data_IF_840150599835
#
_entry.id   IF_840150599835
#
_cell.length_a   1.000
_cell.length_b   1.000
_cell.length_c   1.000
_cell.angle_alpha   90.00
_cell.angle_beta   90.00
_cell.angle_gamma   90.00
#
_symmetry.space_group_name_H-M   'P 1'
#
loop_
_entity.id
_entity.type
_entity.pdbx_description
1 polymer ?
#
# COMPACT_ATOMS: atom_id res chain seq x y z
N UNK A 1 13.17 43.46 -42.59
CA UNK A 1 12.32 42.39 -42.12
C UNK A 1 13.01 40.87 -42.10
N UNK A 2 14.07 40.52 -42.47
CA UNK A 2 14.71 39.20 -42.17
C UNK A 2 15.07 38.53 -40.84
N UNK A 3 15.16 40.39 -39.74
CA UNK A 3 15.53 39.90 -38.31
C UNK A 3 14.22 39.92 -37.78
N UNK A 4 13.08 40.10 -37.91
CA UNK A 4 11.38 39.50 -37.29
C UNK A 4 11.50 38.10 -37.46
N UNK A 5 11.51 37.31 -38.31
CA UNK A 5 11.44 36.21 -38.53
C UNK A 5 12.73 35.27 -37.78
N UNK A 6 13.82 35.32 -37.81
CA UNK A 6 15.07 34.69 -36.84
C UNK A 6 14.33 34.87 -35.26
N UNK A 7 13.71 36.45 -34.80
CA UNK A 7 13.35 36.68 -33.75
C UNK A 7 12.13 35.87 -32.85
N UNK A 8 11.36 35.60 -33.97
CA UNK A 8 10.50 35.01 -33.70
C UNK A 8 10.70 33.30 -34.21
N UNK A 9 11.44 33.17 -34.57
CA UNK A 9 11.73 31.49 -34.41
C UNK A 9 12.64 31.05 -33.06
N UNK A 10 13.46 32.10 -32.44
CA UNK A 10 13.99 31.66 -31.39
C UNK A 10 12.88 31.68 -30.14
N UNK A 11 12.01 32.74 -30.47
CA UNK A 11 11.10 32.79 -29.66
C UNK A 11 10.19 31.56 -29.18
N UNK A 12 9.82 30.48 -30.51
CA UNK A 12 8.99 29.43 -30.62
C UNK A 12 9.71 28.32 -29.67
N UNK A 13 11.04 28.27 -30.33
CA UNK A 13 11.77 27.81 -30.00
C UNK A 13 11.91 27.52 -28.58
N UNK A 14 12.67 28.37 -27.77
CA UNK A 14 12.48 29.06 -26.30
C UNK A 14 10.88 28.61 -25.66
N UNK A 15 9.43 28.82 -26.28
CA UNK A 15 8.62 28.33 -25.82
C UNK A 15 8.28 27.06 -25.59
N UNK A 16 8.86 25.97 -26.38
CA UNK A 16 8.37 24.68 -27.23
C UNK A 16 9.26 24.22 -26.01
N UNK A 17 10.29 24.72 -25.26
CA UNK A 17 11.40 23.65 -24.80
C UNK A 17 10.98 23.84 -23.38
N UNK A 18 10.54 25.41 -22.89
CA UNK A 18 9.66 25.43 -21.79
C UNK A 18 8.29 24.49 -21.51
N UNK A 19 7.72 24.00 -22.81
CA UNK A 19 6.68 23.61 -22.62
C UNK A 19 7.29 22.08 -22.19
N UNK A 20 8.15 21.40 -23.26
CA UNK A 20 8.30 20.10 -22.62
C UNK A 20 9.21 20.26 -21.80
N UNK A 21 9.88 20.93 -20.66
CA UNK A 21 10.10 21.10 -19.45
C UNK A 21 8.84 20.67 -18.48
N UNK A 22 7.82 22.10 -18.68
CA UNK A 22 6.80 22.06 -18.05
C UNK A 22 5.71 20.60 -17.99
N UNK A 23 5.64 19.75 -19.26
CA UNK A 23 5.16 18.16 -18.87
C UNK A 23 6.12 17.57 -18.36
N UNK A 24 7.83 17.39 -18.28
CA UNK A 24 8.15 16.26 -17.97
C UNK A 24 8.46 16.64 -16.19
N UNK A 25 7.92 17.79 -16.01
CA UNK A 25 7.99 18.20 -14.33
C UNK A 25 6.54 17.48 -13.29
N UNK A 26 5.86 16.98 -14.28
CA UNK A 26 4.52 16.26 -13.74
C UNK A 26 4.93 15.49 -12.47
N UNK A 27 5.59 15.13 -11.54
CA UNK A 27 5.29 13.87 -10.68
C UNK A 27 4.53 12.77 -10.80
N UNK A 28 4.82 11.73 -11.87
CA UNK A 28 4.40 10.96 -11.19
C UNK A 28 4.73 9.80 -10.24
N UNK A 29 4.75 10.63 -9.60
CA UNK A 29 4.86 9.91 -8.14
C UNK A 29 3.07 9.44 -7.72
N UNK A 30 3.37 8.40 -8.42
CA UNK A 30 2.21 7.60 -7.47
C UNK A 30 3.11 7.93 -5.91
N UNK A 31 2.06 9.12 -5.32
CA UNK A 31 1.81 9.44 -3.96
C UNK A 31 1.53 7.97 -3.19
N UNK A 32 2.35 7.52 -3.09
CA UNK A 32 2.08 5.83 -2.11
C UNK A 32 2.08 6.88 -0.75
N UNK A 33 0.81 7.18 -0.08
CA UNK A 33 0.90 8.18 1.24
C UNK A 33 1.63 7.34 2.02
N UNK A 34 2.80 8.50 2.28
CA UNK A 34 3.50 8.19 3.32
C UNK A 34 3.42 8.31 4.82
N UNK A 35 2.24 8.52 5.15
CA UNK A 35 1.47 8.51 6.34
C UNK A 35 0.76 7.83 7.40
N UNK A 36 1.31 6.41 6.77
CA UNK A 36 0.59 4.97 7.25
C UNK A 36 1.48 4.05 7.70
N UNK A 37 3.22 4.90 8.25
CA UNK A 37 4.15 4.02 8.45
C UNK A 37 3.69 2.95 9.53
N UNK A 38 2.76 3.41 10.72
CA UNK A 38 1.67 2.62 11.55
C UNK A 38 0.21 3.16 11.72
N UNK A 39 -0.71 2.71 12.14
CA UNK A 39 -2.04 2.81 12.07
C UNK A 39 -2.48 1.27 12.97
N UNK A 40 -3.91 2.21 13.40
CA UNK A 40 -4.66 1.47 13.43
C UNK A 40 -6.00 1.38 13.20
N UNK A 41 -6.43 0.14 12.70
CA UNK A 41 -7.51 0.05 11.77
C UNK A 41 -8.95 -0.98 12.19
N UNK A 42 -10.16 -0.19 11.80
CA UNK A 42 -10.98 -1.21 12.16
C UNK A 42 -11.86 -1.72 11.18
N UNK A 43 -11.91 -2.72 10.70
CA UNK A 43 -12.88 -3.08 9.38
C UNK A 43 -13.39 -4.50 9.56
N UNK A 44 -14.13 -5.54 8.61
CA UNK A 44 -14.52 -6.93 8.53
C UNK A 44 -13.11 -7.35 7.66
N UNK A 45 -12.57 -8.59 8.27
CA UNK A 45 -11.97 -9.64 7.11
C UNK A 45 -12.99 -10.01 6.44
N UNK A 46 -12.60 -10.36 5.42
CA UNK A 46 -13.14 -10.79 4.21
C UNK A 46 -12.32 -12.40 3.78
N UNK A 47 -10.69 -12.21 3.98
CA UNK A 47 -10.75 -13.11 3.70
C UNK A 47 -9.09 -13.40 4.77
N UNK A 48 -8.59 -14.43 5.21
CA UNK A 48 -7.30 -14.78 5.44
C UNK A 48 -6.71 -15.88 4.56
N UNK A 49 -5.57 -16.10 4.42
CA UNK A 49 -4.55 -16.31 3.41
C UNK A 49 -3.19 -17.04 3.86
N UNK A 50 -2.91 -18.42 4.54
CA UNK A 50 -1.80 -18.57 4.68
C UNK A 50 -0.96 -18.77 3.70
N UNK A 51 0.55 -18.32 4.72
CA UNK A 51 1.95 -17.99 3.93
C UNK A 51 3.31 -18.93 4.97
N UNK A 52 4.18 -18.99 3.71
CA UNK A 52 5.12 -19.87 4.63
C UNK A 52 5.34 -19.52 5.87
N UNK A 53 5.78 -20.54 6.49
CA UNK A 53 6.15 -20.13 7.80
C UNK A 53 5.32 -20.08 8.99
N UNK A 54 4.36 -20.43 8.50
CA UNK A 54 2.66 -20.23 9.79
C UNK A 54 2.29 -19.26 9.94
N UNK A 55 2.75 -18.05 8.80
CA UNK A 55 2.44 -16.18 8.57
C UNK A 55 1.15 -16.90 7.91
N UNK A 56 0.05 -15.42 8.10
CA UNK A 56 -1.43 -15.43 7.66
C UNK A 56 -1.03 -13.82 6.84
N UNK A 57 -2.13 -13.66 5.98
CA UNK A 57 -2.14 -12.68 5.27
C UNK A 57 -3.85 -12.21 5.43
N UNK A 58 -4.11 -11.41 6.57
CA UNK A 58 -5.74 -10.89 6.22
C UNK A 58 -5.70 -9.96 5.50
N UNK A 59 -6.81 -10.11 5.14
CA UNK A 59 -7.89 -9.61 3.93
C UNK A 59 -8.81 -8.44 4.57
N UNK A 60 -9.15 -7.46 4.41
CA UNK A 60 -10.31 -6.27 4.93
C UNK A 60 -11.26 -5.55 3.79
N UNK A 61 -12.40 -5.71 4.03
CA UNK A 61 -13.18 -4.73 3.04
C UNK A 61 -12.99 -3.31 2.35
N UNK A 62 -12.55 -2.84 3.47
CA UNK A 62 -12.20 -1.18 2.99
C UNK A 62 -11.43 -1.23 1.61
N UNK A 63 -10.71 -1.98 1.18
CA UNK A 63 -9.30 -2.16 -0.24
C UNK A 63 -9.23 -3.45 -0.44
N UNK A 64 -8.99 -3.77 -1.23
CA UNK A 64 -8.79 -4.62 -2.29
C UNK A 64 -7.11 -5.02 -2.90
N UNK A 65 -6.99 -4.15 -2.31
CA UNK A 65 -4.55 -3.73 -2.33
C UNK A 65 -4.22 -3.61 -1.15
N UNK A 66 -4.69 -3.54 -0.41
CA UNK A 66 -4.17 -3.66 1.30
C UNK A 66 -4.34 -4.99 2.16
N UNK A 67 -3.46 -5.68 2.50
CA UNK A 67 -2.99 -6.89 2.92
C UNK A 67 -2.56 -6.45 4.36
N UNK A 68 -2.63 -7.30 5.67
CA UNK A 68 -2.46 -7.38 6.75
C UNK A 68 -1.88 -8.62 7.45
N UNK A 69 -0.42 -8.77 7.01
CA UNK A 69 0.11 -9.76 7.45
C UNK A 69 0.99 -10.06 9.03
N UNK A 70 0.31 -11.21 9.39
CA UNK A 70 0.54 -11.76 11.12
C UNK A 70 1.82 -12.99 10.57
N UNK A 71 2.86 -12.89 11.29
CA UNK A 71 3.90 -13.86 11.06
C UNK A 71 4.04 -14.20 12.70
N UNK A 72 3.67 -13.59 13.48
CA UNK A 72 3.33 -14.07 14.99
C UNK A 72 2.11 -15.83 15.22
N UNK A 73 2.70 -16.49 15.17
CA UNK A 73 1.98 -18.01 15.46
C UNK A 73 0.85 -17.66 16.59
N UNK A 74 0.21 -17.25 17.50
CA UNK A 74 -0.64 -16.77 18.32
C UNK A 74 -1.31 -15.52 17.68
N UNK A 75 -1.07 -14.74 17.07
CA UNK A 75 -1.70 -14.10 16.13
C UNK A 75 -2.58 -14.23 14.85
N UNK A 76 -1.49 -15.24 14.14
CA UNK A 76 -2.06 -15.85 12.98
C UNK A 76 -3.53 -16.58 13.62
N UNK A 77 -2.83 -17.71 14.20
CA UNK A 77 -4.14 -18.62 14.68
C UNK A 77 -5.40 -17.79 15.14
N UNK A 78 -5.36 -17.05 16.02
CA UNK A 78 -6.23 -15.46 16.30
C UNK A 78 -6.83 -15.21 14.91
N UNK A 79 -6.29 -15.11 14.16
CA UNK A 79 -7.02 -14.40 12.68
C UNK A 79 -7.67 -15.42 12.05
N UNK A 80 -7.00 -16.45 11.96
CA UNK A 80 -7.73 -17.97 11.29
C UNK A 80 -9.27 -18.02 12.37
N UNK A 81 -9.04 -17.90 13.37
CA UNK A 81 -10.52 -18.12 14.33
C UNK A 81 -10.98 -17.00 14.05
N UNK A 82 -10.85 -15.95 13.57
CA UNK A 82 -11.88 -14.49 13.67
C UNK A 82 -12.57 -14.74 12.07
N UNK A 83 -11.95 -15.39 11.29
CA UNK A 83 -13.06 -15.15 10.29
C UNK A 83 -13.93 -15.84 10.51
N UNK A 84 -14.30 -17.32 11.44
CA UNK A 84 -14.93 -18.43 11.00
C UNK A 84 -15.68 -17.69 12.50
N UNK A 85 -15.38 -17.49 13.87
CA UNK A 85 -16.31 -17.37 14.75
C UNK A 85 -16.61 -16.30 14.98
N UNK A 86 -16.29 -15.17 14.42
CA UNK A 86 -16.97 -13.71 14.37
C UNK A 86 -17.34 -13.17 13.54
N UNK A 87 -18.64 -12.02 13.57
CA UNK A 87 -18.99 -11.45 12.44
C UNK A 87 -17.68 -10.69 11.60
N UNK A 88 -16.45 -10.93 11.42
CA UNK A 88 -15.45 -10.28 10.95
C UNK A 88 -14.89 -9.36 10.82
N UNK A 89 -15.50 -8.17 11.77
CA UNK A 89 -14.92 -7.12 12.54
C UNK A 89 -14.03 -6.93 13.24
N UNK A 90 -13.12 -6.51 13.06
CA UNK A 90 -12.22 -6.30 13.76
C UNK A 90 -10.98 -5.29 13.84
N UNK A 91 -10.55 -5.07 15.37
CA UNK A 91 -9.34 -4.02 15.27
C UNK A 91 -7.98 -4.23 14.70
N UNK A 92 -7.31 -3.83 13.99
CA UNK A 92 -6.28 -4.50 13.49
C UNK A 92 -5.01 -2.87 14.22
N UNK A 93 -3.88 -3.23 14.29
CA UNK A 93 -2.93 -2.34 14.77
C UNK A 93 -1.86 -2.92 13.83
N UNK A 94 -1.19 -1.86 12.87
CA UNK A 94 -0.10 -2.24 12.17
C UNK A 94 0.74 -1.44 11.78
N UNK A 95 2.18 -2.04 11.05
CA UNK A 95 3.07 -0.83 10.67
C UNK A 95 3.20 -1.02 9.22
N UNK A 96 3.89 -0.31 8.25
CA UNK A 96 4.45 -0.78 7.03
C UNK A 96 5.79 -1.04 7.43
N UNK A 97 5.80 -2.40 6.09
CA UNK A 97 6.98 -3.34 6.12
C UNK A 97 7.95 -2.57 5.93
N UNK A 98 9.13 -2.52 6.49
CA UNK A 98 10.64 -1.71 6.38
C UNK A 98 11.98 -2.89 6.07
N UNK A 99 12.94 -2.46 5.63
CA UNK A 99 14.10 -2.77 4.70
C UNK A 99 14.61 -4.10 5.44
N UNK A 100 14.30 -4.16 7.30
CA UNK A 100 14.48 -5.14 7.54
C UNK A 100 13.38 -6.32 7.50
N UNK A 101 12.31 -6.01 7.52
CA UNK A 101 11.07 -7.08 7.12
C UNK A 101 10.98 -7.75 5.60
N UNK A 102 11.94 -7.47 5.08
CA UNK A 102 12.23 -7.69 3.26
C UNK A 102 12.72 -9.78 3.48
N UNK A 103 12.90 -10.41 4.49
CA UNK A 103 12.38 -11.70 5.29
C UNK A 103 11.17 -12.32 5.58
N UNK A 104 9.95 -11.10 5.60
CA UNK A 104 9.17 -11.85 5.97
C UNK A 104 8.05 -12.23 5.20
N UNK A 105 7.61 -13.82 5.29
CA UNK A 105 6.92 -14.40 4.34
C UNK A 105 5.74 -13.93 3.38
N UNK A 106 5.55 -12.88 4.17
CA UNK A 106 4.04 -12.62 3.49
C UNK A 106 4.70 -11.11 1.99
N UNK A 107 5.86 -10.49 3.00
CA UNK A 107 6.58 -9.66 1.25
C UNK A 107 7.39 -10.41 0.57
N UNK A 108 7.21 -12.01 0.49
CA UNK A 108 7.30 -12.36 -0.98
C UNK A 108 6.40 -11.95 -1.77
N UNK A 109 5.28 -11.43 -1.36
CA UNK A 109 4.40 -10.70 -2.31
C UNK A 109 4.49 -9.32 -2.98
N UNK A 110 5.53 -8.93 -2.67
CA UNK A 110 6.30 -7.64 -2.96
C UNK A 110 6.80 -7.82 -4.51
N UNK A 111 6.90 -9.36 -4.94
CA UNK A 111 7.07 -9.17 -6.60
C UNK A 111 5.94 -8.63 -7.09
N UNK A 112 4.81 -8.87 -6.60
CA UNK A 112 3.61 -7.90 -7.28
C UNK A 112 2.76 -7.07 -6.63
N UNK A 113 3.39 -5.97 -7.84
CA UNK A 113 3.18 -4.81 -7.43
C UNK A 113 1.78 -3.97 -7.49
N UNK A 114 0.88 -4.90 -7.35
CA UNK A 114 -0.82 -4.44 -6.90
C UNK A 114 -1.04 -4.39 -6.08
N UNK A 115 -0.36 -5.13 -4.91
CA UNK A 115 -0.88 -5.05 -3.09
C UNK A 115 0.39 -4.15 -2.03
N UNK A 116 -0.04 -3.83 -1.07
CA UNK A 116 0.27 -3.05 -0.02
C UNK A 116 0.43 -3.88 1.07
N UNK A 117 1.34 -4.67 1.68
CA UNK A 117 1.72 -5.17 2.83
C UNK A 117 2.26 -4.48 3.82
N UNK A 118 1.33 -4.45 4.68
CA UNK A 118 1.25 -3.96 6.33
C UNK A 118 1.47 -4.90 7.18
N UNK A 119 2.22 -5.08 8.47
CA UNK A 119 2.41 -6.33 9.81
C UNK A 119 1.24 -5.77 10.37
N UNK A 120 1.04 -6.54 10.79
CA UNK A 120 0.08 -6.87 12.21
C UNK A 120 0.67 -6.42 13.27
N UNK A 121 0.66 -6.13 14.30
CA UNK A 121 0.98 -5.95 16.03
C UNK A 121 -0.26 -6.66 16.36
N UNK A 122 -1.49 -6.71 16.59
CA UNK A 122 -2.59 -7.17 17.01
C UNK A 122 -3.47 -7.06 16.26
N UNK A 123 -4.35 -8.12 16.86
CA UNK A 123 -6.20 -8.34 16.26
C UNK A 123 -6.46 -8.55 17.36
N UNK A 124 -8.01 -7.48 17.49
CA UNK A 124 -8.91 -7.74 18.38
C UNK A 124 -10.32 -7.94 17.89
N UNK A 125 -11.00 -8.86 18.51
CA UNK A 125 -12.39 -9.24 17.66
C UNK A 125 -13.05 -7.85 18.37
N UNK A 126 -14.55 -7.01 17.94
CA UNK A 126 -15.39 -5.91 18.25
C UNK A 126 -16.60 -6.23 18.06
N UNK A 127 -17.20 -5.85 18.49
CA UNK A 127 -19.09 -6.35 18.21
C UNK A 127 -18.98 -5.48 17.00
N UNK A 128 -20.21 -6.45 16.19
CA UNK A 128 -20.77 -5.88 14.89
C UNK A 128 -21.51 -4.76 15.38
N UNK A 129 -21.55 -4.27 14.25
CA UNK A 129 -22.74 -2.75 14.35
C UNK A 129 -23.31 -2.88 13.43
#
# INVERSE_FOLDING_TARGET
>A
MKNLKHRRFAALSLLLFLLTLLLTACPTETIRPSFTREGVMRDTIFSVEERGLGAVMVWVTHSDQEGYCFTDGDLADQARSLIWEHDGEVIIEYRAAGALDALNPCARAESDPQYVVYLGKSITAVAGR
#
